data_IF_780275079134
#
_entry.id   IF_780275079134
#
_cell.length_a   1.000
_cell.length_b   1.000
_cell.length_c   1.000
_cell.angle_alpha   90.00
_cell.angle_beta   90.00
_cell.angle_gamma   90.00
#
_symmetry.space_group_name_H-M   'P 1'
#
loop_
_entity.id
_entity.type
_entity.pdbx_description
1 polymer ?
#
# COMPACT_ATOMS: atom_id res chain seq x y z
N UNK A 1 -2.68 9.30 14.07
CA UNK A 1 -3.11 8.86 13.10
C UNK A 1 -3.23 10.12 11.95
N UNK A 2 -2.00 10.38 11.05
CA UNK A 2 -2.68 11.74 10.32
C UNK A 2 -3.47 10.81 9.79
N UNK A 3 -4.18 11.47 8.94
CA UNK A 3 -5.74 11.39 7.84
C UNK A 3 -5.11 11.85 6.87
N UNK A 4 -4.57 11.18 6.58
CA UNK A 4 -4.45 10.99 5.24
C UNK A 4 -4.90 9.94 4.06
N UNK A 5 -5.05 10.40 2.39
CA UNK A 5 -5.70 9.21 1.65
C UNK A 5 -4.64 8.16 1.66
N UNK A 6 -5.19 7.05 1.54
CA UNK A 6 -4.67 5.56 1.05
C UNK A 6 -5.08 5.26 -0.28
N UNK A 7 -4.47 4.89 -1.26
CA UNK A 7 -4.84 4.66 -2.37
C UNK A 7 -4.64 2.67 -2.90
N UNK A 8 -5.30 2.37 -3.25
CA UNK A 8 -5.22 1.16 -4.01
C UNK A 8 -5.44 1.38 -5.48
N UNK A 9 -4.37 0.71 -6.24
CA UNK A 9 -4.72 0.51 -7.91
C UNK A 9 -4.72 -1.03 -8.07
N UNK A 10 -5.59 -1.74 -8.76
CA UNK A 10 -5.22 -2.93 -9.31
C UNK A 10 -4.89 -2.98 -10.58
N UNK A 11 -3.96 -3.98 -11.13
CA UNK A 11 -3.76 -4.12 -12.04
C UNK A 11 -4.31 -5.07 -13.03
N UNK A 12 -4.62 -4.92 -14.74
CA UNK A 12 -5.83 -5.05 -14.99
C UNK A 12 -5.00 -6.63 -15.40
N UNK A 13 -5.90 -7.46 -15.28
CA UNK A 13 -5.21 -9.19 -16.02
C UNK A 13 -4.76 -9.91 -14.88
N UNK A 14 -4.36 -9.44 -13.26
CA UNK A 14 -3.42 -10.05 -12.44
C UNK A 14 -4.02 -9.51 -11.08
N UNK A 15 -3.61 -10.35 -10.43
CA UNK A 15 -3.75 -10.31 -8.59
C UNK A 15 -2.65 -9.04 -7.83
N UNK A 16 -2.01 -8.78 -9.35
CA UNK A 16 -0.89 -7.11 -8.75
C UNK A 16 -1.54 -6.20 -8.58
N UNK A 17 -1.31 -5.39 -6.95
CA UNK A 17 -2.33 -4.64 -6.01
C UNK A 17 -1.02 -3.59 -6.03
N UNK A 18 -1.01 -2.28 -6.71
CA UNK A 18 -0.35 -0.99 -6.01
C UNK A 18 -1.01 -0.17 -5.17
N UNK A 19 -0.27 -0.32 -3.15
CA UNK A 19 -0.92 0.56 -2.26
C UNK A 19 0.05 2.26 -2.65
N UNK A 20 -0.60 3.16 -2.43
CA UNK A 20 0.17 4.07 -2.34
C UNK A 20 -0.63 4.93 -0.99
N UNK A 21 0.36 5.00 -0.14
CA UNK A 21 0.22 6.20 1.01
C UNK A 21 0.08 7.74 0.93
N UNK A 22 -0.38 8.18 1.63
CA UNK A 22 -0.48 9.47 1.95
C UNK A 22 0.83 10.40 1.84
N UNK A 23 1.91 10.09 2.20
CA UNK A 23 3.10 10.47 2.02
C UNK A 23 3.92 9.98 0.68
N UNK A 24 3.12 9.51 -0.15
CA UNK A 24 3.51 9.24 -1.22
C UNK A 24 4.31 7.90 -2.08
N UNK A 25 4.92 7.47 -0.86
CA UNK A 25 5.45 6.11 -0.81
C UNK A 25 4.63 4.91 -1.64
N UNK A 26 5.28 3.98 -1.98
CA UNK A 26 4.27 2.85 -3.19
C UNK A 26 5.19 1.72 -2.84
N UNK A 27 3.88 0.79 -2.69
CA UNK A 27 4.44 -1.07 -2.73
C UNK A 27 3.81 -1.39 -3.39
N UNK A 28 4.18 -2.63 -4.56
CA UNK A 28 3.59 -3.64 -5.39
C UNK A 28 3.58 -4.62 -4.77
N UNK A 29 2.23 -5.37 -4.54
CA UNK A 29 2.26 -6.96 -4.12
C UNK A 29 1.17 -7.94 -4.59
N UNK A 30 0.86 -8.95 -4.74
CA UNK A 30 -0.04 -10.15 -4.94
C UNK A 30 -1.51 -10.10 -3.76
N UNK A 31 -0.55 -10.28 -2.49
CA UNK A 31 -1.66 -10.23 -1.82
C UNK A 31 -2.54 -9.46 -0.94
N UNK A 32 -3.33 -8.71 -1.00
CA UNK A 32 -4.11 -7.32 -0.65
C UNK A 32 -4.01 -7.30 0.98
N UNK A 33 -3.75 -8.47 1.92
CA UNK A 33 -3.22 -8.37 2.71
C UNK A 33 -1.92 -7.32 3.19
N UNK A 34 -0.66 -8.08 2.52
CA UNK A 34 0.26 -7.08 2.82
C UNK A 34 0.80 -5.94 1.97
N UNK A 35 0.13 -5.17 1.36
CA UNK A 35 -0.83 -4.18 0.75
C UNK A 35 -1.18 -3.19 2.25
N UNK A 36 -2.35 -3.91 2.44
CA UNK A 36 -3.09 -3.03 4.15
C UNK A 36 -2.25 -3.19 5.20
N UNK A 37 -1.30 -3.86 5.53
CA UNK A 37 -0.38 -4.04 6.36
C UNK A 37 1.08 -2.99 6.13
N UNK A 38 1.15 -2.79 4.99
CA UNK A 38 2.42 -1.60 5.05
C UNK A 38 1.58 -0.40 4.77
N UNK A 39 0.28 -0.36 4.25
CA UNK A 39 -0.37 1.24 3.94
C UNK A 39 -0.43 1.57 5.57
N UNK A 40 -0.66 0.51 6.56
CA UNK A 40 -1.07 1.09 7.57
C UNK A 40 -0.29 1.46 8.60
N UNK A 41 1.42 0.45 8.29
CA UNK A 41 2.39 0.70 8.87
C UNK A 41 2.94 2.41 9.21
N UNK A 42 2.54 3.29 8.52
CA UNK A 42 2.98 4.30 8.10
C UNK A 42 3.19 5.10 9.55
N UNK A 43 4.38 5.50 9.69
CA UNK A 43 5.38 6.36 9.27
C UNK A 43 6.37 5.06 8.97
N UNK A 44 6.61 4.03 9.66
CA UNK A 44 7.62 3.22 9.37
C UNK A 44 7.71 1.69 8.33
N UNK A 45 6.19 2.04 7.22
CA UNK A 45 6.11 0.77 6.60
C UNK A 45 6.23 -0.42 6.60
N UNK A 46 6.86 -0.79 7.51
CA UNK A 46 7.52 -2.73 7.17
C UNK A 46 9.01 -2.50 7.05
N UNK A 47 10.53 -2.23 7.94
CA UNK A 47 11.27 -2.35 7.00
C UNK A 47 11.29 -2.89 5.69
N UNK A 48 12.11 -2.83 4.48
CA UNK A 48 12.53 -3.27 3.55
C UNK A 48 13.02 -4.98 4.00
#
# INVERSE_FOLDING_TARGET
MSGGRLRVEWSPGSDRLTGICHCGARRTAEDPAEIWTWLLAHPGHGTP
#
